data_IF_735939955471
#
_entry.id   IF_735939955471
#
_cell.length_a   1.000
_cell.length_b   1.000
_cell.length_c   1.000
_cell.angle_alpha   90.00
_cell.angle_beta   90.00
_cell.angle_gamma   90.00
#
_symmetry.space_group_name_H-M   'P 1'
#
loop_
_entity.id
_entity.type
_entity.pdbx_description
1 polymer ?
#
# COMPACT_ATOMS: atom_id res chain seq x y z
N UNK A 1 -0.80 31.22 32.19
CA UNK A 1 -0.56 29.71 31.46
C UNK A 1 0.53 29.09 32.01
N UNK A 2 0.18 27.64 32.90
CA UNK A 2 0.81 26.73 33.60
C UNK A 2 1.47 26.09 32.74
N UNK A 3 2.50 25.23 32.55
CA UNK A 3 3.47 23.98 32.19
C UNK A 3 2.78 22.92 32.52
N UNK A 4 2.17 22.45 32.03
CA UNK A 4 1.66 21.14 32.80
C UNK A 4 3.19 20.20 32.66
N UNK A 5 2.89 19.12 33.65
CA UNK A 5 3.72 17.83 33.85
C UNK A 5 4.30 16.88 32.83
N UNK A 6 5.73 16.88 32.73
CA UNK A 6 6.65 15.90 31.21
C UNK A 6 6.82 14.81 32.10
N UNK A 7 6.02 14.30 33.74
CA UNK A 7 6.49 13.27 34.15
C UNK A 7 6.22 11.71 33.71
N UNK A 8 4.82 11.93 32.49
CA UNK A 8 4.29 10.71 32.37
C UNK A 8 4.95 10.20 30.73
N UNK A 9 5.56 11.10 30.19
CA UNK A 9 6.29 10.84 28.85
C UNK A 9 8.00 10.12 28.61
N UNK A 10 7.95 9.85 27.50
CA UNK A 10 9.16 9.24 26.94
C UNK A 10 10.55 10.21 27.46
N UNK A 11 11.71 9.87 28.14
CA UNK A 11 12.61 10.38 28.56
C UNK A 11 12.74 11.67 27.92
N UNK A 12 12.83 11.53 25.83
CA UNK A 12 13.53 12.42 24.87
C UNK A 12 12.74 13.39 25.15
N UNK A 13 10.80 13.17 24.84
CA UNK A 13 10.10 13.81 24.50
C UNK A 13 9.92 14.94 26.06
N UNK A 14 10.32 14.47 26.86
CA UNK A 14 10.42 15.08 28.10
C UNK A 14 11.11 16.06 27.88
N UNK A 15 12.46 15.84 27.63
CA UNK A 15 13.81 16.73 27.76
C UNK A 15 13.12 17.59 26.74
N UNK A 16 12.65 17.57 25.58
CA UNK A 16 12.23 18.34 24.42
C UNK A 16 11.34 19.53 24.74
N UNK A 17 10.18 19.22 25.62
CA UNK A 17 9.31 19.93 26.07
C UNK A 17 9.74 21.08 27.19
N UNK A 18 10.59 20.22 28.31
CA UNK A 18 10.95 21.24 29.63
C UNK A 18 12.22 21.99 28.34
N UNK A 19 13.26 21.46 27.85
CA UNK A 19 14.10 22.39 27.27
C UNK A 19 13.00 23.55 26.44
N UNK A 20 12.30 23.13 25.47
CA UNK A 20 11.54 24.67 25.07
C UNK A 20 10.69 25.67 26.08
N UNK A 21 10.65 25.30 27.28
CA UNK A 21 10.10 25.30 28.34
C UNK A 21 11.22 25.96 29.64
N UNK A 22 12.59 26.22 28.84
CA UNK A 22 12.98 27.50 29.90
C UNK A 22 12.70 28.54 29.88
N UNK A 23 13.05 29.22 31.10
CA UNK A 23 12.63 30.62 31.66
C UNK A 23 13.55 31.59 30.78
N UNK A 24 14.40 31.53 30.39
CA UNK A 24 15.82 32.25 30.00
C UNK A 24 14.95 31.55 28.23
N UNK A 25 15.02 32.81 27.31
CA UNK A 25 14.59 33.16 25.79
C UNK A 25 15.85 32.23 25.21
N UNK A 26 17.08 32.46 25.83
CA UNK A 26 18.10 32.11 25.06
C UNK A 26 18.67 30.88 25.21
N UNK A 27 18.18 30.19 26.01
CA UNK A 27 18.37 29.12 26.70
C UNK A 27 17.35 28.02 25.83
N UNK A 28 16.63 28.47 24.86
CA UNK A 28 15.07 27.65 24.71
C UNK A 28 16.55 27.28 23.51
N UNK A 29 15.72 25.91 23.03
CA UNK A 29 16.55 25.48 21.43
C UNK A 29 15.88 26.45 20.16
N UNK A 30 16.39 26.67 19.35
CA UNK A 30 15.98 27.12 18.14
C UNK A 30 15.20 25.87 17.38
N UNK A 31 14.23 26.36 16.34
CA UNK A 31 13.33 25.64 15.32
C UNK A 31 14.57 24.75 15.03
N UNK A 32 15.58 24.55 14.37
CA UNK A 32 16.81 23.58 14.01
C UNK A 32 17.17 22.53 14.90
N UNK A 33 17.27 22.88 16.26
CA UNK A 33 17.85 21.69 17.16
C UNK A 33 16.39 21.52 17.93
N UNK A 34 15.06 21.99 17.68
CA UNK A 34 13.69 21.37 18.15
C UNK A 34 13.73 20.28 16.62
N UNK A 35 13.81 20.53 15.56
CA UNK A 35 13.50 19.45 14.29
C UNK A 35 14.44 18.38 14.36
N UNK A 36 15.59 18.43 15.13
CA UNK A 36 16.79 17.40 15.18
C UNK A 36 16.56 16.72 16.03
N UNK A 37 15.94 17.17 17.45
CA UNK A 37 15.58 15.90 18.82
C UNK A 37 14.35 15.56 18.72
N UNK A 38 13.71 16.02 17.31
CA UNK A 38 12.13 15.29 17.16
C UNK A 38 12.25 14.12 15.94
N UNK A 39 13.44 14.04 14.95
CA UNK A 39 13.79 13.51 14.15
C UNK A 39 14.61 12.16 15.19
N UNK A 40 15.21 12.43 15.91
CA UNK A 40 16.10 11.67 16.76
C UNK A 40 14.53 10.74 18.02
N UNK A 41 14.32 11.16 18.26
CA UNK A 41 13.03 10.77 18.97
C UNK A 41 12.23 9.38 18.35
N UNK A 42 11.79 9.89 16.90
CA UNK A 42 10.99 9.02 15.78
C UNK A 42 12.08 7.75 15.46
N UNK A 43 13.16 8.04 15.28
CA UNK A 43 13.89 6.99 14.91
C UNK A 43 14.52 6.00 16.24
N UNK A 44 14.12 6.14 17.70
CA UNK A 44 14.03 5.37 18.41
C UNK A 44 12.54 5.42 18.40
N UNK A 45 11.37 5.51 18.41
CA UNK A 45 10.13 4.77 18.59
C UNK A 45 9.63 4.29 17.15
N UNK A 46 10.15 4.34 15.60
CA UNK A 46 9.74 3.73 15.00
C UNK A 46 11.42 4.16 13.96
N UNK A 47 12.39 2.77 14.04
CA UNK A 47 13.37 2.74 13.97
C UNK A 47 12.75 2.58 12.06
N UNK A 48 13.60 3.52 11.05
CA UNK A 48 13.17 2.84 9.57
C UNK A 48 13.59 1.78 9.35
N UNK A 49 12.34 0.92 8.46
CA UNK A 49 12.72 -0.33 7.98
C UNK A 49 13.67 -0.53 6.56
N UNK A 50 14.40 -1.63 7.05
CA UNK A 50 15.49 -1.01 6.06
C UNK A 50 14.60 -1.47 4.80
N UNK A 51 14.70 -0.39 3.71
CA UNK A 51 14.24 -1.31 2.54
C UNK A 51 15.01 -2.56 1.38
N UNK A 52 14.46 -3.36 2.29
CA UNK A 52 14.29 -4.25 1.11
C UNK A 52 13.50 -4.58 0.32
N UNK A 53 13.58 -4.87 -0.89
CA UNK A 53 13.03 -4.56 -2.07
C UNK A 53 11.60 -5.95 -1.75
N UNK A 54 10.24 -5.00 -1.75
CA UNK A 54 9.19 -5.68 -1.82
C UNK A 54 9.46 -7.00 -3.09
N UNK A 55 9.80 -8.61 -2.11
CA UNK A 55 10.22 -9.57 -3.32
C UNK A 55 8.64 -9.41 -3.64
N UNK A 56 8.28 -8.96 -5.20
CA UNK A 56 7.61 -9.12 -6.08
C UNK A 56 6.99 -10.96 -5.77
N UNK A 57 5.99 -11.22 -4.98
CA UNK A 57 5.66 -12.46 -5.27
C UNK A 57 5.36 -12.70 -7.40
N UNK A 58 6.09 -13.07 -7.78
CA UNK A 58 5.69 -13.79 -9.20
C UNK A 58 4.58 -14.41 -9.09
N UNK A 59 3.61 -13.49 -9.14
CA UNK A 59 2.35 -14.54 -9.67
C UNK A 59 2.31 -14.85 -11.14
N UNK A 60 3.54 -16.07 -10.86
CA UNK A 60 2.97 -17.47 -11.89
C UNK A 60 1.81 -17.25 -11.81
N UNK A 61 1.60 -17.00 -13.55
CA UNK A 61 0.36 -17.08 -14.00
C UNK A 61 -0.38 -18.88 -13.48
N UNK A 62 -1.17 -19.20 -12.86
CA UNK A 62 -1.53 -20.35 -12.26
C UNK A 62 -3.00 -20.29 -13.04
N UNK A 63 -2.08 -21.30 -14.46
CA UNK A 63 -3.99 -21.66 -14.96
C UNK A 63 -4.33 -22.26 -14.20
N UNK A 64 -5.38 -21.28 -14.13
CA UNK A 64 -6.71 -22.03 -13.46
C UNK A 64 -6.95 -23.57 -14.09
N UNK A 65 -7.44 -24.71 -13.37
CA UNK A 65 -7.52 -25.56 -13.96
C UNK A 65 -9.23 -25.26 -14.92
N UNK A 66 -9.81 -25.67 -16.22
CA UNK A 66 -11.00 -25.47 -16.59
C UNK A 66 -11.84 -26.30 -16.26
N UNK A 67 -12.82 -25.67 -15.95
CA UNK A 67 -14.01 -26.69 -15.84
C UNK A 67 -14.31 -27.31 -14.19
N UNK A 68 -14.99 -26.53 -13.55
CA UNK A 68 -16.03 -26.82 -12.21
C UNK A 68 -16.76 -28.23 -13.05
N UNK A 69 -17.61 -28.85 -12.46
CA UNK A 69 -18.50 -29.48 -12.94
C UNK A 69 -19.88 -29.35 -12.73
N UNK A 70 -20.15 -28.19 -13.03
CA UNK A 70 -21.59 -27.32 -13.01
C UNK A 70 -22.08 -27.14 -14.30
N UNK A 71 -21.23 -27.08 -15.22
CA UNK A 71 -21.53 -26.56 -16.32
C UNK A 71 -22.08 -27.61 -17.66
N UNK A 72 -22.27 -28.81 -16.95
CA UNK A 72 -21.86 -30.35 -17.95
C UNK A 72 -23.45 -30.71 -18.91
N UNK A 73 -24.27 -29.76 -17.31
CA UNK A 73 -25.90 -30.16 -17.61
C UNK A 73 -26.81 -29.55 -18.58
N UNK A 74 -26.22 -28.49 -19.25
CA UNK A 74 -26.66 -27.20 -20.48
C UNK A 74 -26.20 -27.90 -22.04
N UNK A 75 -25.20 -29.02 -22.55
CA UNK A 75 -25.28 -29.36 -23.55
C UNK A 75 -25.55 -30.39 -24.24
N UNK A 76 -26.80 -31.21 -23.47
CA UNK A 76 -27.73 -32.12 -24.20
C UNK A 76 -28.86 -31.37 -24.83
N UNK A 77 -28.46 -32.25 -26.16
CA UNK A 77 -29.23 -32.20 -27.03
C UNK A 77 -29.55 -30.96 -27.87
N UNK A 78 -29.08 -30.99 -28.92
CA UNK A 78 -29.70 -31.26 -30.31
C UNK A 78 -28.68 -31.68 -31.51
N UNK A 79 -29.87 -32.93 -31.85
CA UNK A 79 -29.23 -33.60 -32.64
C UNK A 79 -30.02 -33.18 -33.48
N UNK A 80 -29.45 -33.13 -35.09
CA UNK A 80 -30.05 -33.55 -36.38
C UNK A 80 -28.97 -32.49 -37.34
N UNK A 81 -29.00 -33.08 -38.89
CA UNK A 81 -28.71 -33.15 -39.85
C UNK A 81 -27.40 -32.57 -40.54
N UNK A 82 -26.60 -33.41 -40.64
CA UNK A 82 -25.92 -33.40 -42.26
C UNK A 82 -25.68 -32.19 -43.12
N UNK A 83 -24.19 -32.41 -43.61
CA UNK A 83 -23.96 -31.69 -45.04
C UNK A 83 -23.65 -30.40 -45.33
N UNK A 84 -22.42 -30.33 -45.30
CA UNK A 84 -21.73 -28.69 -46.13
C UNK A 84 -22.52 -28.83 -47.45
N UNK A 85 -21.79 -27.50 -48.13
CA UNK A 85 -21.42 -26.53 -47.86
C UNK A 85 -21.30 -25.70 -48.50
N UNK A 86 -20.46 -24.33 -49.03
CA UNK A 86 -20.74 -23.36 -49.94
C UNK A 86 -22.04 -21.72 -49.41
N UNK A 87 -21.81 -20.60 -49.75
CA UNK A 87 -20.47 -19.47 -50.58
C UNK A 87 -20.53 -18.37 -50.42
N UNK A 88 -19.39 -17.53 -50.64
CA UNK A 88 -19.14 -16.12 -50.80
C UNK A 88 -20.61 -14.80 -51.03
N UNK A 89 -20.64 -13.75 -50.48
CA UNK A 89 -20.46 -12.78 -51.51
C UNK A 89 -19.46 -11.35 -50.70
N UNK A 90 -19.65 -10.77 -51.20
CA UNK A 90 -18.33 -9.39 -50.69
C UNK A 90 -19.73 -8.35 -50.74
N UNK A 91 -18.74 -7.59 -49.21
CA UNK A 91 -18.39 -5.92 -49.55
C UNK A 91 -19.11 -4.50 -49.18
N UNK A 92 -18.44 -3.45 -48.82
CA UNK A 92 -18.71 -2.42 -49.09
C UNK A 92 -18.49 -1.21 -48.22
N UNK A 93 -17.02 -0.60 -47.97
CA UNK A 93 -17.03 1.02 -47.76
C UNK A 93 -17.58 1.69 -46.16
N UNK A 94 -16.48 2.79 -45.87
CA UNK A 94 -16.50 3.95 -46.55
C UNK A 94 -15.21 4.55 -45.44
N UNK A 95 -14.27 5.20 -45.91
CA UNK A 95 -13.32 6.27 -45.60
C UNK A 95 -13.15 7.22 -47.41
#
# INVERSE_FOLDING_TARGET
NVRPSADNLPKEMAILLTSCWQEDPNSRPNFGQIVKMLQEFLYTISPPIPAVPLRMFSTDNAVMPPESPGTSSLMAARDDLAETPETKLASKSRG
#
